data_IF_176556214780
#
_entry.id   IF_176556214780
#
_cell.length_a   1.000
_cell.length_b   1.000
_cell.length_c   1.000
_cell.angle_alpha   90.00
_cell.angle_beta   90.00
_cell.angle_gamma   90.00
#
_symmetry.space_group_name_H-M   'P 1'
#
loop_
_entity.id
_entity.type
_entity.pdbx_description
1 polymer ?
#
# COMPACT_ATOMS: atom_id res chain seq x y z
N UNK A 1 -4.50 -45.34 -21.00
CA UNK A 1 -5.20 -44.85 -20.25
C UNK A 1 -4.69 -44.07 -18.58
N UNK A 2 -3.43 -42.78 -18.69
CA UNK A 2 -3.51 -42.83 -17.49
C UNK A 2 -3.61 -42.52 -16.38
N UNK A 3 -3.86 -43.57 -15.13
CA UNK A 3 -4.53 -43.56 -14.10
C UNK A 3 -4.35 -42.52 -13.19
N UNK A 4 -2.86 -42.64 -12.76
CA UNK A 4 -2.30 -42.01 -11.87
C UNK A 4 -1.03 -41.25 -12.44
N UNK A 5 -0.52 -40.32 -12.92
CA UNK A 5 0.36 -39.83 -12.69
C UNK A 5 1.52 -38.92 -11.59
N UNK A 6 2.57 -39.58 -11.47
CA UNK A 6 2.91 -38.73 -10.82
C UNK A 6 4.60 -37.98 -11.09
N UNK A 7 5.08 -36.83 -10.95
CA UNK A 7 6.48 -36.90 -10.57
C UNK A 7 7.61 -37.42 -9.47
N UNK A 8 8.46 -37.42 -10.20
CA UNK A 8 9.55 -38.51 -9.41
C UNK A 8 10.67 -37.52 -9.45
N UNK A 9 11.56 -37.27 -8.89
CA UNK A 9 12.59 -36.74 -8.73
C UNK A 9 13.69 -37.64 -8.20
N UNK A 10 15.51 -37.87 -8.53
CA UNK A 10 16.37 -38.79 -8.18
C UNK A 10 17.33 -37.79 -7.94
N UNK A 11 17.04 -38.33 -6.35
CA UNK A 11 18.30 -37.65 -5.44
C UNK A 11 19.24 -38.98 -4.70
N UNK A 12 20.10 -38.37 -5.41
CA UNK A 12 21.47 -39.53 -5.21
C UNK A 12 20.87 -40.93 -5.08
N UNK A 13 20.63 -41.83 -4.63
CA UNK A 13 20.01 -43.16 -5.05
C UNK A 13 18.44 -43.48 -4.16
N UNK A 14 18.05 -42.13 -3.95
CA UNK A 14 16.57 -42.06 -3.34
C UNK A 14 15.98 -41.61 -4.57
N UNK A 15 14.68 -42.12 -4.78
CA UNK A 15 13.44 -41.97 -5.73
C UNK A 15 12.85 -40.91 -4.93
N UNK A 16 12.59 -39.84 -4.91
CA UNK A 16 11.45 -38.48 -4.44
C UNK A 16 10.44 -38.87 -4.97
N UNK A 17 9.30 -39.14 -4.77
CA UNK A 17 8.08 -39.11 -5.58
C UNK A 17 6.92 -37.75 -5.13
N UNK A 18 6.56 -37.20 -6.16
CA UNK A 18 5.80 -35.90 -5.66
C UNK A 18 4.34 -36.29 -5.53
N UNK A 19 3.13 -35.74 -5.31
CA UNK A 19 1.75 -35.41 -5.54
C UNK A 19 1.45 -36.03 -6.80
N UNK A 20 0.21 -36.21 -6.77
CA UNK A 20 -0.86 -37.01 -7.89
C UNK A 20 -0.58 -35.60 -8.62
N UNK A 21 -0.11 -35.70 -9.93
CA UNK A 21 -0.47 -34.93 -11.02
C UNK A 21 -1.78 -34.66 -11.41
N UNK A 22 -2.17 -33.48 -12.32
CA UNK A 22 -3.44 -33.00 -12.81
C UNK A 22 -3.58 -33.27 -14.17
N UNK A 23 -4.69 -34.09 -14.67
CA UNK A 23 -4.45 -33.75 -16.31
C UNK A 23 -5.49 -32.77 -16.61
N UNK A 24 -5.03 -31.78 -17.29
CA UNK A 24 -5.93 -31.51 -18.21
C UNK A 24 -6.29 -31.61 -19.48
N UNK A 25 -5.26 -32.18 -20.41
CA UNK A 25 -5.91 -32.63 -21.30
C UNK A 25 -4.64 -33.77 -22.02
N UNK A 26 -4.81 -34.40 -22.96
CA UNK A 26 -4.19 -35.49 -23.39
C UNK A 26 -2.59 -35.52 -23.63
N UNK A 27 -2.35 -34.20 -23.78
CA UNK A 27 -1.18 -33.80 -23.94
C UNK A 27 -0.51 -32.57 -22.97
N UNK A 28 -1.40 -32.35 -22.26
CA UNK A 28 -1.13 -31.38 -20.47
C UNK A 28 -1.74 -32.03 -19.30
N UNK A 29 -0.40 -32.26 -18.61
CA UNK A 29 -0.51 -32.25 -16.90
C UNK A 29 0.37 -31.24 -16.56
N UNK A 30 -0.45 -30.81 -15.32
CA UNK A 30 0.02 -30.23 -14.26
C UNK A 30 0.52 -30.83 -12.58
N UNK A 31 1.79 -30.92 -12.77
CA UNK A 31 2.24 -31.78 -11.58
C UNK A 31 3.44 -30.36 -10.30
N UNK A 32 3.02 -30.57 -9.09
CA UNK A 32 3.47 -30.41 -8.44
C UNK A 32 5.04 -31.15 -7.80
N UNK A 33 6.26 -29.96 -7.44
CA UNK A 33 7.29 -31.33 -7.64
C UNK A 33 7.52 -31.77 -6.41
N UNK A 34 8.10 -32.86 -5.92
CA UNK A 34 8.21 -33.38 -4.47
C UNK A 34 9.02 -32.27 -3.71
N UNK A 35 8.71 -32.46 -2.07
CA UNK A 35 9.60 -32.44 -1.01
C UNK A 35 10.56 -32.76 -1.44
N UNK A 36 11.96 -32.50 -1.09
CA UNK A 36 13.50 -33.05 -1.21
C UNK A 36 13.75 -33.23 0.00
N UNK A 37 13.67 -32.55 0.83
CA UNK A 37 14.06 -32.79 2.16
C UNK A 37 16.32 -32.58 2.13
N UNK A 38 16.31 -31.83 1.46
CA UNK A 38 17.92 -32.16 1.11
C UNK A 38 18.29 -31.17 2.57
N UNK A 39 19.18 -32.45 2.66
CA UNK A 39 20.39 -32.19 3.95
C UNK A 39 21.36 -31.18 4.40
N UNK A 40 21.22 -30.13 5.04
CA UNK A 40 22.14 -29.12 5.12
C UNK A 40 23.53 -29.51 5.67
N UNK A 41 23.99 -30.61 5.91
CA UNK A 41 25.44 -31.41 5.59
C UNK A 41 25.83 -31.94 4.46
N UNK A 42 24.76 -31.92 3.53
CA UNK A 42 25.01 -32.17 2.43
C UNK A 42 25.94 -31.72 1.50
N UNK A 43 27.10 -32.35 0.90
CA UNK A 43 28.51 -31.86 0.11
C UNK A 43 28.28 -31.09 -0.83
N UNK A 44 27.10 -30.86 -1.79
CA UNK A 44 26.55 -30.32 -3.22
C UNK A 44 25.68 -29.77 -2.32
N UNK A 45 25.72 -28.97 -1.12
CA UNK A 45 24.17 -28.27 -0.92
C UNK A 45 24.07 -27.45 -1.87
N UNK A 46 22.60 -27.05 -2.33
CA UNK A 46 22.56 -25.89 -3.89
C UNK A 46 22.67 -24.07 -3.43
N UNK A 47 23.61 -24.00 -3.41
CA UNK A 47 23.41 -22.01 -3.65
C UNK A 47 22.70 -21.50 -4.94
N UNK A 48 22.91 -19.83 -4.76
CA UNK A 48 22.08 -19.30 -5.76
C UNK A 48 22.85 -19.60 -7.24
N UNK A 49 24.11 -19.25 -6.74
CA UNK A 49 25.42 -19.80 -8.19
C UNK A 49 25.13 -21.56 -8.92
N UNK A 50 25.43 -21.77 -8.01
CA UNK A 50 25.38 -23.32 -8.03
C UNK A 50 24.23 -24.38 -7.76
N UNK A 51 23.46 -24.00 -8.21
CA UNK A 51 21.90 -25.18 -8.25
C UNK A 51 22.29 -26.57 -8.32
N UNK A 52 21.41 -27.40 -7.35
CA UNK A 52 21.50 -28.78 -7.64
C UNK A 52 20.79 -29.50 -8.84
N UNK A 53 21.64 -29.90 -9.70
CA UNK A 53 21.22 -29.97 -10.38
C UNK A 53 20.76 -31.93 -10.60
N UNK A 54 19.21 -32.15 -10.53
CA UNK A 54 18.40 -33.39 -10.28
C UNK A 54 17.89 -34.18 -11.15
N UNK A 55 17.87 -34.95 -11.48
CA UNK A 55 17.42 -36.04 -12.78
C UNK A 55 16.08 -36.17 -12.13
N UNK A 56 15.15 -36.15 -13.22
CA UNK A 56 13.60 -36.16 -13.00
C UNK A 56 12.95 -37.50 -14.37
N UNK A 57 11.68 -37.80 -13.54
CA UNK A 57 10.77 -38.31 -14.60
C UNK A 57 9.42 -38.35 -14.08
N UNK A 58 8.93 -39.33 -14.77
CA UNK A 58 7.06 -39.00 -14.37
C UNK A 58 6.89 -41.11 -14.08
N UNK A 59 6.27 -41.01 -12.95
CA UNK A 59 5.84 -42.79 -12.51
C UNK A 59 3.65 -42.50 -13.10
N UNK A 60 3.93 -43.46 -14.12
CA UNK A 60 2.55 -43.54 -14.58
C UNK A 60 1.71 -44.64 -13.93
N UNK A 61 0.91 -45.39 -13.18
CA UNK A 61 0.54 -46.85 -12.60
C UNK A 61 1.64 -47.99 -12.23
N UNK A 62 2.83 -47.31 -11.35
CA UNK A 62 3.58 -48.13 -10.98
C UNK A 62 4.82 -48.46 -11.74
N UNK A 63 4.53 -47.69 -13.51
CA UNK A 63 5.53 -47.86 -13.79
C UNK A 63 6.51 -46.64 -14.08
N UNK A 64 7.43 -46.89 -14.28
CA UNK A 64 8.77 -45.86 -14.63
C UNK A 64 9.20 -45.58 -16.14
N UNK A 65 8.87 -44.88 -16.87
CA UNK A 65 8.89 -45.04 -18.30
C UNK A 65 10.24 -44.55 -18.79
N UNK A 66 11.22 -43.84 -17.82
CA UNK A 66 12.41 -43.49 -17.74
C UNK A 66 12.87 -42.24 -17.23
N UNK A 67 14.84 -41.86 -16.97
CA UNK A 67 14.93 -40.75 -16.58
C UNK A 67 14.33 -39.68 -17.66
N UNK A 68 13.52 -38.74 -17.52
CA UNK A 68 13.43 -37.54 -18.71
C UNK A 68 14.47 -36.59 -19.10
N UNK A 69 15.35 -36.38 -17.31
CA UNK A 69 16.46 -35.26 -17.78
C UNK A 69 17.58 -36.02 -19.10
N UNK A 70 17.60 -37.08 -19.26
CA UNK A 70 18.49 -38.13 -20.09
C UNK A 70 17.75 -37.55 -21.83
N UNK A 71 16.57 -37.16 -22.20
CA UNK A 71 16.28 -37.42 -23.21
C UNK A 71 16.79 -35.62 -23.72
N UNK A 72 17.58 -36.15 -25.32
CA UNK A 72 17.39 -34.95 -25.80
C UNK A 72 16.26 -33.91 -26.05
N UNK A 73 16.73 -32.43 -25.64
CA UNK A 73 15.91 -31.13 -25.53
C UNK A 73 15.40 -31.46 -24.03
N UNK A 74 16.20 -31.83 -23.25
CA UNK A 74 15.33 -31.90 -21.35
C UNK A 74 16.85 -31.46 -20.91
N UNK A 75 16.72 -30.48 -20.36
CA UNK A 75 18.10 -30.62 -19.16
C UNK A 75 17.16 -31.07 -17.70
N UNK A 76 18.61 -31.24 -17.06
CA UNK A 76 18.50 -31.62 -15.60
C UNK A 76 17.46 -30.26 -14.53
N UNK A 77 16.71 -30.84 -13.84
CA UNK A 77 16.23 -30.12 -13.07
C UNK A 77 17.19 -29.09 -12.00
N UNK A 78 17.36 -27.64 -11.84
CA UNK A 78 18.11 -26.95 -11.03
C UNK A 78 17.11 -26.98 -10.03
N UNK A 79 18.29 -27.15 -8.59
CA UNK A 79 17.27 -27.07 -7.20
C UNK A 79 17.87 -25.59 -6.63
N UNK A 80 16.88 -24.63 -6.34
CA UNK A 80 17.56 -23.48 -5.90
C UNK A 80 17.49 -23.99 -3.96
N UNK A 81 18.48 -22.72 -3.18
CA UNK A 81 18.01 -22.51 -1.68
C UNK A 81 16.33 -22.39 -1.64
N UNK A 82 15.70 -22.49 -0.60
CA UNK A 82 14.52 -21.77 -0.16
C UNK A 82 14.38 -20.23 -0.32
N UNK A 83 13.31 -19.91 -0.58
CA UNK A 83 13.58 -18.63 -0.66
C UNK A 83 13.37 -17.58 0.52
N UNK A 84 14.30 -16.56 1.22
CA UNK A 84 13.39 -16.17 2.37
C UNK A 84 12.92 -14.97 2.00
N UNK A 85 12.12 -14.95 3.13
CA UNK A 85 10.68 -13.51 3.35
C UNK A 85 10.98 -12.69 5.07
N UNK A 86 11.50 -11.63 4.59
CA UNK A 86 11.48 -11.00 5.84
C UNK A 86 9.73 -10.69 6.30
N UNK A 87 10.18 -10.42 7.34
CA UNK A 87 9.16 -10.17 7.94
C UNK A 87 8.80 -8.52 8.44
N UNK A 88 7.75 -7.39 8.69
CA UNK A 88 7.42 -6.39 8.99
C UNK A 88 8.41 -5.90 10.75
N UNK A 89 9.19 -5.24 10.57
CA UNK A 89 10.08 -4.94 12.40
C UNK A 89 8.43 -3.54 12.61
N UNK A 90 7.68 -4.35 13.77
CA UNK A 90 6.66 -3.46 14.52
C UNK A 90 5.51 -3.00 13.63
N UNK A 91 5.08 -4.18 12.39
CA UNK A 91 3.87 -3.60 11.70
C UNK A 91 4.10 -2.70 10.78
N UNK A 92 3.60 -2.77 9.71
CA UNK A 92 4.16 -2.01 8.63
C UNK A 92 3.02 -1.24 8.44
N UNK A 93 2.94 0.42 8.47
CA UNK A 93 2.00 1.22 8.12
C UNK A 93 2.37 1.07 6.49
N UNK A 94 0.27 1.00 6.24
CA UNK A 94 0.43 1.27 4.41
C UNK A 94 -0.86 2.70 4.60
N UNK A 95 -0.74 3.12 3.34
CA UNK A 95 -1.63 4.08 3.01
C UNK A 95 -2.41 3.49 1.91
N UNK A 96 -3.86 3.49 2.01
CA UNK A 96 -4.43 2.82 1.15
C UNK A 96 -4.25 3.43 -0.20
N UNK A 97 -3.79 2.30 -1.28
CA UNK A 97 -4.23 2.97 -3.00
C UNK A 97 -2.61 2.43 -3.13
N UNK A 98 -1.70 2.56 -2.12
CA UNK A 98 -0.27 2.29 -2.32
C UNK A 98 0.02 0.79 -2.64
N UNK A 99 1.33 0.57 -2.99
CA UNK A 99 2.07 -0.70 -3.36
C UNK A 99 2.09 -0.92 -2.37
N UNK A 100 2.48 -2.49 -1.75
CA UNK A 100 2.92 -2.99 -0.65
C UNK A 100 4.14 -3.83 -1.50
N UNK A 101 5.52 -3.34 -1.15
CA UNK A 101 6.80 -3.94 -0.95
C UNK A 101 6.93 -4.81 0.17
N UNK A 102 7.53 -6.43 0.18
CA UNK A 102 7.67 -7.41 0.68
C UNK A 102 9.31 -7.77 0.40
N UNK A 103 10.10 -7.34 1.21
CA UNK A 103 11.53 -7.90 0.69
C UNK A 103 12.15 -9.25 1.35
N UNK A 104 12.95 -9.71 0.66
CA UNK A 104 13.42 -11.17 0.91
C UNK A 104 14.56 -11.29 -0.19
N UNK A 105 14.98 -12.81 -0.33
CA UNK A 105 15.87 -13.04 -0.96
C UNK A 105 15.56 -14.77 -1.28
N UNK A 106 16.16 -14.41 -2.63
CA UNK A 106 15.89 -15.17 -4.30
C UNK A 106 14.42 -15.81 -4.52
N UNK A 107 13.66 -15.04 -4.44
CA UNK A 107 12.47 -14.49 -4.50
C UNK A 107 11.83 -15.37 -5.60
N UNK A 108 12.49 -14.87 -6.69
CA UNK A 108 12.50 -15.27 -8.15
C UNK A 108 13.91 -16.58 -9.02
N UNK A 109 13.76 -17.15 -7.57
CA UNK A 109 15.24 -18.08 -8.17
C UNK A 109 14.31 -19.66 -9.08
N UNK A 110 13.74 -20.01 -7.87
CA UNK A 110 13.32 -21.21 -8.84
C UNK A 110 11.30 -21.11 -8.82
N UNK A 111 10.70 -19.48 -8.54
CA UNK A 111 9.45 -19.46 -8.63
C UNK A 111 9.13 -18.28 -9.55
N UNK A 112 7.86 -17.77 -10.16
CA UNK A 112 7.52 -17.56 -11.22
C UNK A 112 6.12 -16.85 -9.88
N UNK A 113 5.68 -15.59 -10.78
CA UNK A 113 4.09 -14.94 -10.19
C UNK A 113 3.48 -15.71 -10.01
N UNK A 114 3.09 -16.88 -10.96
CA UNK A 114 2.06 -18.18 -10.69
C UNK A 114 2.05 -18.65 -8.94
N UNK A 115 3.49 -18.66 -9.08
CA UNK A 115 3.98 -19.53 -7.69
C UNK A 115 3.88 -18.81 -6.27
N UNK A 116 3.39 -17.66 -6.11
CA UNK A 116 3.31 -16.57 -5.20
C UNK A 116 2.21 -16.05 -5.06
N UNK A 117 1.65 -16.14 -3.98
CA UNK A 117 0.44 -15.69 -2.94
C UNK A 117 0.56 -14.85 -2.23
N UNK A 118 0.23 -13.78 -1.91
CA UNK A 118 -0.17 -13.05 -1.17
C UNK A 118 -1.37 -12.95 -0.31
N UNK A 119 -1.17 -13.03 0.62
CA UNK A 119 -3.11 -12.92 1.28
C UNK A 119 -2.84 -11.45 2.42
N UNK A 120 -3.81 -10.94 2.66
CA UNK A 120 -3.63 -9.77 3.96
C UNK A 120 -5.15 -9.81 4.77
N UNK A 121 -4.86 -10.55 5.76
CA UNK A 121 -5.94 -11.45 6.19
C UNK A 121 -6.86 -12.80 5.34
N UNK A 122 -7.75 -12.92 5.50
CA UNK A 122 -8.51 -13.48 4.27
C UNK A 122 -8.38 -13.15 2.78
N UNK A 123 -8.26 -11.73 2.75
CA UNK A 123 -7.99 -11.21 0.78
C UNK A 123 -6.99 -11.63 0.27
N UNK A 124 -7.11 -11.34 -0.65
CA UNK A 124 -6.16 -11.34 -1.81
C UNK A 124 -4.96 -10.43 -2.43
N UNK A 125 -4.10 -9.81 -2.47
CA UNK A 125 -3.73 -8.82 -2.84
C UNK A 125 -2.67 -9.17 -4.23
N UNK A 126 -3.12 -8.63 -5.08
CA UNK A 126 -2.54 -8.98 -6.41
C UNK A 126 -1.20 -8.14 -6.77
N UNK A 127 -0.34 -9.73 -6.85
CA UNK A 127 0.69 -9.22 -7.45
C UNK A 127 1.05 -8.23 -8.54
N UNK A 128 1.90 -7.76 -8.57
CA UNK A 128 2.35 -6.52 -9.47
C UNK A 128 3.99 -6.68 -10.12
N UNK A 129 4.61 -7.25 -9.48
CA UNK A 129 5.99 -7.59 -9.51
C UNK A 129 6.53 -8.65 -8.48
N UNK A 130 7.31 -9.50 -9.51
CA UNK A 130 8.43 -10.34 -8.35
C UNK A 130 10.04 -10.02 -9.07
N UNK A 131 10.56 -9.93 -7.84
CA UNK A 131 11.92 -9.96 -8.32
C UNK A 131 12.50 -11.01 -6.88
N UNK A 132 14.38 -10.89 -7.06
CA UNK A 132 15.12 -11.84 -6.38
C UNK A 132 14.99 -11.12 -5.04
N UNK A 133 15.20 -9.81 -4.74
CA UNK A 133 15.08 -9.34 -3.39
C UNK A 133 14.03 -8.67 -2.83
N UNK A 134 12.91 -8.51 -4.06
CA UNK A 134 11.14 -7.61 -3.31
C UNK A 134 10.59 -8.61 -4.52
N UNK A 135 8.88 -8.72 -3.67
CA UNK A 135 7.68 -9.01 -4.15
C UNK A 135 6.96 -7.70 -4.39
N UNK A 136 6.13 -7.36 -4.77
CA UNK A 136 5.34 -5.90 -4.99
C UNK A 136 3.79 -6.15 -4.71
N UNK A 137 2.98 -6.22 -4.45
CA UNK A 137 1.65 -6.22 -4.53
C UNK A 137 0.51 -4.89 -4.16
N UNK A 138 -0.44 -4.89 -4.90
CA UNK A 138 -1.43 -4.03 -4.16
C UNK A 138 -2.39 -4.82 -3.49
N UNK A 139 -2.39 -4.32 -2.17
CA UNK A 139 -3.18 -4.46 -1.10
C UNK A 139 -5.20 -4.20 -1.87
N UNK A 140 -5.73 -4.81 -1.10
CA UNK A 140 -7.63 -4.53 -1.58
C UNK A 140 -7.92 -3.26 -0.72
N UNK A 141 -9.06 -2.79 -1.74
CA UNK A 141 -9.14 -1.80 -0.31
C UNK A 141 -10.10 -2.06 0.78
N UNK A 142 -9.73 -1.60 1.56
CA UNK A 142 -10.37 -1.88 3.22
C UNK A 142 -11.87 -1.50 3.36
N UNK A 143 -12.25 -0.16 2.45
CA UNK A 143 -13.89 0.43 2.08
C UNK A 143 -14.66 -0.88 1.73
N UNK A 144 -13.74 -1.38 0.73
CA UNK A 144 -15.14 -2.25 -0.42
C UNK A 144 -14.82 -3.64 0.15
N UNK A 145 -13.68 -4.46 0.62
CA UNK A 145 -13.38 -5.49 1.82
C UNK A 145 -14.69 -5.66 3.18
N UNK A 146 -15.45 -5.77 3.42
CA UNK A 146 -16.07 -6.20 4.56
C UNK A 146 -15.36 -6.80 5.58
N UNK A 147 -14.22 -7.46 5.07
CA UNK A 147 -13.07 -8.09 6.07
C UNK A 147 -11.81 -7.31 6.65
N UNK A 148 -12.05 -6.04 6.31
CA UNK A 148 -10.24 -5.09 6.22
C UNK A 148 -11.30 -4.13 7.01
N UNK A 149 -11.78 -3.87 8.23
CA UNK A 149 -11.95 -2.74 8.92
C UNK A 149 -10.09 -2.15 9.05
N UNK A 150 -10.75 -0.40 9.16
CA UNK A 150 -9.56 0.54 8.94
C UNK A 150 -8.56 0.10 10.27
N UNK A 151 -9.34 -0.45 11.70
CA UNK A 151 -8.66 -0.20 13.09
C UNK A 151 -8.06 -1.81 12.73
N UNK A 152 -8.56 -2.89 12.19
CA UNK A 152 -7.74 -3.86 12.03
C UNK A 152 -6.39 -4.20 11.85
N UNK A 153 -5.53 -5.05 11.96
CA UNK A 153 -4.45 -5.34 11.77
C UNK A 153 -3.96 -6.37 10.97
N UNK A 154 -4.67 -6.84 10.25
CA UNK A 154 -4.57 -7.99 9.16
C UNK A 154 -2.90 -8.48 8.94
N UNK A 155 -2.86 -9.97 9.53
CA UNK A 155 -1.71 -10.16 9.62
C UNK A 155 -1.21 -10.71 7.53
N UNK A 156 -0.30 -10.40 7.16
CA UNK A 156 0.54 -10.85 5.74
C UNK A 156 0.80 -11.91 5.82
N UNK A 157 0.15 -12.73 4.87
CA UNK A 157 1.05 -13.95 4.82
C UNK A 157 1.15 -14.15 3.21
N UNK A 158 2.29 -14.49 2.74
CA UNK A 158 2.89 -14.72 1.43
C UNK A 158 3.44 -16.55 1.22
N UNK A 159 2.66 -16.82 0.52
CA UNK A 159 2.47 -18.40 0.05
C UNK A 159 3.70 -18.23 -1.30
N UNK A 160 4.62 -18.85 -1.53
CA UNK A 160 5.70 -19.54 -2.72
C UNK A 160 5.27 -21.03 -2.83
N UNK A 161 4.77 -21.22 -3.95
CA UNK A 161 5.02 -22.91 -4.15
C UNK A 161 3.87 -23.75 -2.40
N UNK A 162 4.78 -24.79 -2.26
CA UNK A 162 4.07 -25.25 -0.87
C UNK A 162 4.48 -24.56 0.34
N UNK A 163 4.89 -23.19 0.66
CA UNK A 163 5.85 -22.73 1.68
C UNK A 163 4.58 -21.33 2.09
N UNK A 164 4.45 -21.48 2.93
CA UNK A 164 4.20 -20.15 3.93
C UNK A 164 4.38 -19.28 4.53
N UNK A 165 5.00 -18.20 4.61
CA UNK A 165 5.66 -17.18 5.25
C UNK A 165 4.33 -16.06 6.08
N UNK A 166 4.75 -15.91 7.58
CA UNK A 166 4.52 -15.32 8.44
C UNK A 166 4.92 -13.66 8.07
N UNK A 167 4.81 -12.36 7.38
CA UNK A 167 5.37 -11.35 7.14
C UNK A 167 5.14 -10.80 8.33
N UNK A 168 3.90 -10.76 9.28
CA UNK A 168 3.54 -9.70 10.27
C UNK A 168 2.44 -9.06 9.32
N UNK A 169 2.02 -7.45 10.27
CA UNK A 169 0.74 -6.96 10.24
C UNK A 169 0.74 -5.79 9.36
N UNK A 170 -0.13 -5.48 8.92
CA UNK A 170 -0.36 -4.07 8.03
C UNK A 170 -1.27 -3.47 8.99
N UNK A 171 -1.08 -2.06 9.48
CA UNK A 171 -1.56 -0.88 10.01
C UNK A 171 -2.13 0.10 8.90
N UNK A 172 -3.57 0.34 8.38
CA UNK A 172 -4.10 1.31 7.85
C UNK A 172 -3.68 2.56 8.58
N UNK A 173 -3.33 3.33 7.12
CA UNK A 173 -3.11 5.18 7.68
C UNK A 173 -4.19 5.45 6.94
N UNK A 174 -5.18 6.49 7.25
CA UNK A 174 -6.20 6.80 6.75
C UNK A 174 -5.42 8.34 5.79
N UNK A 175 -6.07 8.17 4.95
CA UNK A 175 -6.19 9.60 4.17
C UNK A 175 -6.26 10.50 4.99
N UNK A 176 -5.71 11.14 6.49
CA UNK A 176 -6.04 12.44 6.62
C UNK A 176 -5.40 13.14 6.00
N UNK A 177 -6.65 13.99 5.15
CA UNK A 177 -6.67 15.05 4.39
C UNK A 177 -5.53 15.44 4.33
N UNK A 178 -4.05 15.58 3.28
CA UNK A 178 -3.03 16.05 3.33
C UNK A 178 -3.57 17.60 2.44
N UNK A 179 -4.30 18.55 3.60
CA UNK A 179 -4.52 20.23 3.58
C UNK A 179 -3.33 20.81 3.06
N UNK A 180 -2.86 20.30 2.36
CA UNK A 180 -0.92 21.33 1.87
C UNK A 180 -1.44 22.48 3.10
N UNK A 181 -0.10 22.92 3.60
CA UNK A 181 -0.08 23.96 4.61
C UNK A 181 -0.45 25.19 4.06
N UNK A 182 -0.18 25.45 2.24
CA UNK A 182 -0.67 26.47 1.66
C UNK A 182 -2.03 26.93 1.43
N UNK A 183 -3.11 25.95 1.71
CA UNK A 183 -4.59 25.19 1.92
C UNK A 183 -4.67 25.94 3.34
N UNK A 184 -3.67 25.67 4.49
CA UNK A 184 -4.49 25.98 6.14
C UNK A 184 -4.15 27.31 6.14
N UNK A 185 -2.99 28.07 5.51
CA UNK A 185 -2.41 29.12 5.59
C UNK A 185 -3.46 29.88 5.06
N UNK A 186 -3.80 29.87 3.16
CA UNK A 186 -5.24 30.65 3.46
C UNK A 186 -6.59 30.79 3.43
N UNK A 187 -6.56 29.40 4.53
CA UNK A 187 -8.11 29.44 5.21
C UNK A 187 -7.73 30.58 5.99
N UNK A 188 -6.66 30.17 6.76
CA UNK A 188 -6.32 31.40 7.57
C UNK A 188 -6.44 32.68 7.69
N UNK A 189 -5.90 33.22 6.22
CA UNK A 189 -5.72 34.22 5.58
C UNK A 189 -7.14 34.86 5.27
N UNK A 190 -8.20 34.10 4.87
CA UNK A 190 -9.40 34.44 4.30
C UNK A 190 -9.94 34.93 5.93
N UNK A 191 -10.15 34.22 6.80
CA UNK A 191 -10.62 34.76 8.03
C UNK A 191 -10.84 35.36 8.58
N UNK A 192 -8.93 35.73 8.83
CA UNK A 192 -8.64 37.27 9.09
C UNK A 192 -8.84 38.16 8.11
N UNK A 193 -8.91 37.92 7.22
CA UNK A 193 -8.56 39.18 5.85
C UNK A 193 -10.38 39.35 5.99
N UNK A 194 -11.42 38.35 5.70
CA UNK A 194 -12.74 38.76 6.20
C UNK A 194 -12.89 39.92 7.51
N UNK A 195 -11.89 39.36 8.68
CA UNK A 195 -12.08 40.08 9.80
C UNK A 195 -12.16 41.85 9.72
N UNK A 196 -10.96 41.87 8.92
CA UNK A 196 -9.91 43.31 9.27
C UNK A 196 -10.59 44.30 7.93
N UNK A 197 -11.71 43.25 6.75
CA UNK A 197 -12.06 44.27 5.51
C UNK A 197 -14.18 44.76 6.64
N UNK A 198 -14.45 43.94 7.38
CA UNK A 198 -15.39 44.41 8.31
C UNK A 198 -14.96 45.59 9.17
N UNK A 199 -13.63 45.20 10.12
CA UNK A 199 -13.26 46.23 11.03
C UNK A 199 -13.24 47.96 9.93
N UNK A 200 -12.51 47.93 8.83
CA UNK A 200 -12.02 48.81 8.28
C UNK A 200 -13.30 49.81 7.37
N UNK A 201 -14.28 49.07 7.05
CA UNK A 201 -15.92 48.91 7.08
C UNK A 201 -16.34 50.10 7.88
N UNK A 202 -16.37 49.06 9.15
CA UNK A 202 -16.97 49.99 10.26
C UNK A 202 -16.50 51.38 10.36
N UNK A 203 -14.97 51.38 10.77
CA UNK A 203 -14.30 52.28 10.81
C UNK A 203 -14.29 53.62 9.95
N UNK A 204 -14.08 53.26 8.75
CA UNK A 204 -15.03 54.31 7.92
C UNK A 204 -16.26 54.65 8.21
N UNK A 205 -17.35 53.92 8.35
CA UNK A 205 -18.68 54.49 8.67
C UNK A 205 -18.96 55.08 9.98
N UNK A 206 -17.96 54.73 10.71
CA UNK A 206 -17.81 55.57 12.20
C UNK A 206 -17.62 56.94 11.95
N UNK A 207 -16.49 57.12 11.15
CA UNK A 207 -15.18 58.28 10.95
C UNK A 207 -16.64 59.32 9.65
N UNK A 208 -17.19 59.13 8.91
CA UNK A 208 -18.30 59.49 8.32
C UNK A 208 -19.29 60.09 8.84
N UNK A 209 -20.03 59.13 10.02
CA UNK A 209 -20.87 59.30 11.21
C UNK A 209 -20.40 60.30 11.96
N UNK A 210 -19.11 60.48 12.48
CA UNK A 210 -18.87 61.34 13.23
C UNK A 210 -18.24 63.17 12.66
N UNK A 211 -18.10 62.84 11.06
CA UNK A 211 -17.90 64.20 10.69
C UNK A 211 -19.28 65.17 9.88
N UNK A 212 -20.23 64.11 10.17
CA UNK A 212 -21.57 64.60 9.59
C UNK A 212 -21.98 64.86 11.06
N UNK A 213 -21.42 64.57 11.94
CA UNK A 213 -22.01 65.11 13.67
C UNK A 213 -21.43 66.02 13.78
N UNK A 214 -20.16 66.56 13.70
CA UNK A 214 -19.46 67.48 13.57
C UNK A 214 -19.90 68.73 13.09
N UNK A 215 -20.50 68.88 11.72
CA UNK A 215 -21.09 69.66 10.44
C UNK A 215 -22.38 70.18 10.81
N UNK A 216 -23.07 69.29 11.67
CA UNK A 216 -24.48 69.52 12.34
C UNK A 216 -24.40 70.30 13.52
N UNK A 217 -23.20 70.15 14.55
CA UNK A 217 -22.81 70.56 15.84
C UNK A 217 -22.00 72.35 15.10
N UNK A 218 -21.65 72.20 14.60
CA UNK A 218 -20.91 73.63 13.78
C UNK A 218 -22.10 74.32 13.50
N UNK A 219 -23.42 73.61 12.83
CA UNK A 219 -24.44 74.74 12.15
C UNK A 219 -25.18 74.92 13.77
N UNK A 220 -25.06 74.50 14.60
CA UNK A 220 -26.10 74.12 16.09
C UNK A 220 -25.31 75.34 16.76
N UNK A 221 -24.08 75.45 16.63
CA UNK A 221 -23.10 77.15 17.14
C UNK A 221 -23.64 78.20 16.45
N UNK A 222 -23.52 77.63 15.49
CA UNK A 222 -23.05 79.18 14.34
C UNK A 222 -25.10 79.65 14.73
N UNK A 223 -26.07 78.79 14.12
CA UNK A 223 -26.98 79.35 14.62
C UNK A 223 -27.60 79.69 16.08
N UNK A 224 -26.91 79.48 17.37
CA UNK A 224 -26.85 79.93 18.66
C UNK A 224 -26.15 81.17 18.93
N UNK A 225 -24.92 81.56 17.87
CA UNK A 225 -24.32 82.94 18.07
C UNK A 225 -24.68 84.14 17.13
N UNK A 226 -25.66 83.49 16.46
CA UNK A 226 -26.52 84.57 15.40
C UNK A 226 -28.34 84.68 16.29
N UNK A 227 -28.55 83.98 17.04
CA UNK A 227 -29.41 83.89 18.16
C UNK A 227 -28.95 84.95 19.42
N UNK A 228 -27.66 85.07 19.89
CA UNK A 228 -27.24 85.74 20.45
C UNK A 228 -26.73 86.52 20.65
N UNK A 229 -26.67 87.19 19.14
CA UNK A 229 -26.17 88.37 18.67
C UNK A 229 -27.94 89.60 18.52
N UNK A 230 -28.37 88.70 17.77
CA UNK A 230 -30.01 89.54 18.09
C UNK A 230 -30.77 89.72 19.33
N UNK A 231 -30.26 89.18 20.22
CA UNK A 231 -30.66 89.10 21.50
C UNK A 231 -30.12 90.60 21.87
N UNK A 232 -28.94 90.94 21.75
CA UNK A 232 -27.88 91.56 22.05
C UNK A 232 -28.34 93.29 21.73
N UNK A 233 -28.98 93.24 20.62
CA UNK A 233 -28.99 94.26 19.61
C UNK A 233 -30.19 94.70 20.06
N UNK A 234 -31.15 94.26 21.43
CA UNK A 234 -32.40 94.85 21.32
C UNK A 234 -32.96 94.90 22.93
N UNK A 235 -31.35 95.34 23.64
CA UNK A 235 -31.11 95.74 25.38
C UNK A 235 -30.08 96.63 25.77
N UNK A 236 -30.27 97.93 25.21
CA UNK A 236 -29.36 98.82 25.93
C UNK A 236 -30.36 100.00 26.18
N UNK A 237 -30.95 100.77 27.37
CA UNK A 237 -31.38 101.65 27.49
C UNK A 237 -32.34 102.24 26.37
N UNK A 238 -33.73 102.70 27.41
CA UNK A 238 -34.13 103.63 28.22
C UNK A 238 -33.72 105.22 27.22
#
# INVERSE_FOLDING_TARGET
MLQRPHMVVMDEDRAVKGPKCTIERDDLMHCFTPDLMIPHDRRNHPTIEHPLLLDYGFEMDGVRPGNISQLSGFNRMEIFPDPIVERFVDGRSYRSGDYLTINGKYLDAAASERDVQVKIGDELCNLTALANRALTCLPPDPTISNQLQYNDKPRVIVKIGGMNYDVGELVYNSKESDISPQVLVAISVAILGFHEDDYQKCALLIRDARSKLNMILLRLEGVDMECARAKQQNRCYE
#
